data_IF_468132209484
#
_entry.id   IF_468132209484
#
_cell.length_a   1.000
_cell.length_b   1.000
_cell.length_c   1.000
_cell.angle_alpha   90.00
_cell.angle_beta   90.00
_cell.angle_gamma   90.00
#
_symmetry.space_group_name_H-M   'P 1'
#
loop_
_entity.id
_entity.type
_entity.pdbx_description
1 polymer ?
#
# COMPACT_ATOMS: atom_id res chain seq x y z
N UNK A 1 28.45 -21.07 -5.72
CA UNK A 1 28.11 -19.88 -6.47
C UNK A 1 27.47 -18.73 -5.54
N UNK A 2 28.34 -17.54 -6.17
CA UNK A 2 28.15 -16.47 -5.24
C UNK A 2 27.23 -15.47 -6.46
N UNK A 3 26.11 -15.42 -5.46
CA UNK A 3 25.62 -14.80 -6.06
C UNK A 3 25.60 -12.83 -5.89
N UNK A 4 25.76 -12.42 -7.01
CA UNK A 4 26.17 -10.77 -6.69
C UNK A 4 24.66 -10.14 -6.93
N UNK A 5 24.64 -9.21 -6.34
CA UNK A 5 22.92 -8.46 -6.67
C UNK A 5 23.55 -6.94 -6.58
N UNK A 6 23.13 -5.85 -8.02
CA UNK A 6 23.07 -4.70 -7.60
C UNK A 6 21.89 -3.56 -7.71
N UNK A 7 21.67 -3.57 -6.26
CA UNK A 7 20.44 -2.35 -6.54
C UNK A 7 20.51 -1.65 -6.88
N UNK A 8 19.30 -1.48 -7.83
CA UNK A 8 18.91 -0.22 -8.22
C UNK A 8 19.17 -0.44 -9.84
N UNK A 9 20.02 -1.68 -10.04
CA UNK A 9 20.43 -1.41 -11.45
C UNK A 9 18.87 -1.61 -12.47
N UNK A 10 19.51 -0.51 -13.65
CA UNK A 10 18.33 0.20 -14.21
C UNK A 10 17.69 1.19 -14.08
N UNK A 11 17.07 1.55 -12.68
CA UNK A 11 16.05 2.47 -12.53
C UNK A 11 16.06 3.63 -12.90
N UNK A 12 17.28 4.17 -13.76
CA UNK A 12 17.33 5.45 -14.41
C UNK A 12 16.81 5.78 -15.85
N UNK A 13 16.09 3.64 -16.33
CA UNK A 13 15.64 4.44 -17.64
C UNK A 13 14.38 3.80 -17.32
N UNK A 14 13.48 3.76 -16.13
CA UNK A 14 12.48 3.95 -16.02
C UNK A 14 11.34 5.08 -16.35
N UNK A 15 10.59 5.00 -17.22
CA UNK A 15 9.40 6.06 -17.89
C UNK A 15 8.79 5.73 -16.67
N UNK A 16 8.43 7.16 -15.67
CA UNK A 16 7.58 7.23 -14.33
C UNK A 16 6.50 7.42 -15.46
N UNK A 17 6.47 8.74 -15.75
CA UNK A 17 5.32 8.67 -16.97
C UNK A 17 4.40 7.47 -17.35
N UNK A 18 5.30 6.53 -18.11
CA UNK A 18 4.35 5.45 -18.82
C UNK A 18 3.91 4.43 -17.87
N UNK A 19 4.55 4.38 -16.65
CA UNK A 19 4.29 3.59 -15.26
C UNK A 19 3.00 4.32 -14.57
N UNK A 20 2.71 5.70 -14.01
CA UNK A 20 1.84 5.65 -13.65
C UNK A 20 0.28 5.75 -14.48
N UNK A 21 0.32 5.67 -15.49
CA UNK A 21 -1.12 5.25 -16.36
C UNK A 21 -1.16 3.44 -15.79
N UNK A 22 -0.42 2.53 -14.97
CA UNK A 22 -0.66 1.24 -14.94
C UNK A 22 -0.80 1.34 -13.53
N UNK A 23 -0.96 2.51 -12.47
CA UNK A 23 -1.36 3.12 -11.41
C UNK A 23 -3.21 2.58 -10.77
N UNK A 24 -2.80 0.93 -10.16
CA UNK A 24 -4.55 0.55 -10.09
C UNK A 24 -5.02 1.72 -9.32
N UNK A 25 -5.07 2.53 -8.86
CA UNK A 25 -6.08 3.88 -8.02
C UNK A 25 -5.59 5.16 -9.09
N UNK A 26 -6.88 6.14 -8.56
CA UNK A 26 -7.27 7.70 -9.31
C UNK A 26 -6.25 8.03 -7.97
N UNK A 27 -4.78 8.36 -8.45
CA UNK A 27 -4.27 9.75 -7.88
C UNK A 27 -5.12 10.83 -7.56
N UNK A 28 -6.42 11.54 -8.15
CA UNK A 28 -7.56 12.71 -7.47
C UNK A 28 -7.88 12.06 -6.46
N UNK A 29 -7.93 10.70 -5.85
CA UNK A 29 -8.40 10.68 -4.26
C UNK A 29 -7.47 11.27 -3.09
N UNK A 30 -6.47 11.95 -4.14
CA UNK A 30 -5.74 12.76 -3.49
C UNK A 30 -6.15 14.30 -2.84
N UNK A 31 -6.32 14.36 -4.09
CA UNK A 31 -7.28 15.93 -3.97
C UNK A 31 -8.10 16.12 -3.51
N UNK A 32 -9.22 15.04 -3.30
CA UNK A 32 -10.22 14.74 -2.89
C UNK A 32 -10.51 14.71 -1.28
N UNK A 33 -9.22 13.98 -0.83
CA UNK A 33 -9.14 14.14 0.57
C UNK A 33 -8.66 15.12 1.45
N UNK A 34 -7.99 16.35 0.24
CA UNK A 34 -7.87 17.70 0.93
C UNK A 34 -9.03 18.49 0.74
N UNK A 35 -10.19 18.08 0.72
CA UNK A 35 -11.28 19.21 0.76
C UNK A 35 -12.49 18.91 1.55
N UNK A 36 -11.94 17.37 2.28
CA UNK A 36 -13.68 17.00 3.46
C UNK A 36 -13.26 17.84 4.26
N UNK A 37 -12.18 18.50 4.59
CA UNK A 37 -11.56 18.89 6.05
C UNK A 37 -11.23 20.46 5.99
N UNK A 38 -12.60 21.33 6.24
CA UNK A 38 -12.53 22.50 6.43
C UNK A 38 -11.90 23.16 7.64
N UNK A 39 -11.12 24.03 7.98
CA UNK A 39 -10.16 24.77 8.85
C UNK A 39 -11.61 25.58 9.43
N UNK A 40 -11.68 25.84 11.16
CA UNK A 40 -12.33 26.67 11.63
C UNK A 40 -11.35 27.49 12.38
N UNK A 41 -11.49 28.92 12.41
CA UNK A 41 -11.55 29.92 13.03
C UNK A 41 -10.55 30.53 14.14
N UNK A 42 -10.74 29.41 15.46
CA UNK A 42 -10.73 28.79 16.92
C UNK A 42 -8.79 29.04 17.16
N UNK A 43 -8.50 29.51 17.93
CA UNK A 43 -7.24 29.20 18.44
C UNK A 43 -7.16 27.69 19.21
N UNK A 44 -8.20 27.01 19.49
CA UNK A 44 -7.90 26.01 19.72
C UNK A 44 -7.98 25.02 18.21
N UNK A 45 -8.44 25.48 17.03
CA UNK A 45 -8.78 24.98 15.74
C UNK A 45 -6.63 25.53 15.40
N UNK A 46 -6.31 26.44 15.93
CA UNK A 46 -4.84 26.37 15.52
C UNK A 46 -3.74 24.91 15.51
N UNK A 47 -4.10 24.73 16.91
CA UNK A 47 -3.26 23.63 17.33
C UNK A 47 -3.97 22.27 16.73
N UNK A 48 -4.81 22.04 16.63
CA UNK A 48 -5.77 20.99 15.80
C UNK A 48 -4.92 21.27 14.07
N UNK A 49 -5.68 22.44 13.65
CA UNK A 49 -4.94 22.51 12.08
C UNK A 49 -3.44 22.56 12.09
N UNK A 50 -2.62 22.43 12.72
CA UNK A 50 -0.49 22.62 13.26
C UNK A 50 -1.13 21.03 13.05
N UNK A 51 -1.43 19.81 13.74
CA UNK A 51 -1.24 18.61 13.98
C UNK A 51 -2.53 17.93 12.79
N UNK A 52 -3.53 18.51 11.96
CA UNK A 52 -3.82 18.08 10.52
C UNK A 52 -3.22 18.54 9.38
N UNK A 53 -2.66 19.33 9.23
CA UNK A 53 -1.30 19.74 8.73
C UNK A 53 -0.50 18.72 8.49
N UNK A 54 0.13 18.51 9.93
CA UNK A 54 1.08 17.59 10.23
C UNK A 54 0.67 16.28 9.31
N UNK A 55 -0.34 16.06 9.65
CA UNK A 55 -0.62 14.46 9.46
C UNK A 55 -1.01 14.44 7.85
N UNK A 56 -1.22 15.18 7.26
CA UNK A 56 -1.85 15.23 6.08
C UNK A 56 -0.77 15.79 5.09
N UNK A 57 0.75 16.11 5.51
CA UNK A 57 1.85 16.33 4.99
C UNK A 57 2.56 14.59 4.65
N UNK A 58 2.48 14.05 5.69
CA UNK A 58 3.19 13.06 6.16
C UNK A 58 2.36 11.99 5.18
N UNK A 59 1.02 11.95 5.13
CA UNK A 59 0.03 10.95 4.22
C UNK A 59 0.24 11.56 2.67
N UNK A 60 0.61 12.73 2.18
CA UNK A 60 0.88 13.04 0.92
C UNK A 60 2.21 12.39 0.71
N UNK A 61 3.22 12.23 1.41
CA UNK A 61 4.30 11.95 1.59
C UNK A 61 4.19 10.54 1.26
N UNK A 62 3.90 9.82 2.15
CA UNK A 62 3.95 7.90 2.13
C UNK A 62 3.19 8.01 0.84
N UNK A 63 1.93 8.78 0.06
CA UNK A 63 0.67 8.65 -0.80
C UNK A 63 2.20 8.82 -1.75
N UNK A 64 2.92 9.28 -2.32
CA UNK A 64 4.07 9.77 -3.54
C UNK A 64 5.13 8.57 -3.31
N UNK A 65 5.54 8.17 -2.01
CA UNK A 65 6.32 7.00 -2.09
C UNK A 65 5.50 5.69 -2.11
N UNK A 66 4.12 4.97 -1.98
CA UNK A 66 3.24 4.44 -2.49
C UNK A 66 3.36 3.84 -4.28
N UNK A 67 3.37 5.21 -4.78
CA UNK A 67 3.14 5.33 -5.91
C UNK A 67 4.32 5.15 -6.80
N UNK A 68 5.36 5.46 -6.51
CA UNK A 68 7.07 5.34 -6.73
C UNK A 68 7.33 3.81 -6.81
N UNK A 69 7.21 3.49 -5.40
CA UNK A 69 7.52 1.99 -5.21
C UNK A 69 6.59 1.32 -5.73
N UNK A 70 5.63 1.54 -6.32
CA UNK A 70 4.71 0.31 -7.08
C UNK A 70 5.02 0.58 -8.41
N UNK A 71 5.59 1.65 -8.82
CA UNK A 71 5.88 1.93 -10.29
C UNK A 71 7.37 1.14 -10.13
N UNK A 72 8.11 1.15 -9.62
CA UNK A 72 9.27 0.80 -9.52
C UNK A 72 9.57 -0.87 -9.62
N UNK A 73 8.31 -1.32 -8.81
CA UNK A 73 7.49 -3.06 -8.34
C UNK A 73 7.26 -3.44 -9.86
N UNK A 74 6.38 -2.79 -10.67
CA UNK A 74 5.75 -2.74 -12.35
C UNK A 74 7.01 -2.74 -13.21
N UNK A 75 8.03 -2.00 -13.45
CA UNK A 75 9.44 -1.92 -14.15
C UNK A 75 10.25 -3.01 -14.02
N UNK A 76 10.49 -3.94 -12.61
CA UNK A 76 11.39 -5.01 -12.28
C UNK A 76 10.41 -6.23 -12.91
N UNK A 77 8.81 -6.16 -12.20
CA UNK A 77 8.53 -7.43 -12.81
C UNK A 77 8.11 -7.58 -14.19
N UNK A 78 8.15 -6.24 -15.38
CA UNK A 78 8.61 -6.21 -16.21
C UNK A 78 9.30 -6.74 -17.58
N UNK A 79 10.36 -6.81 -16.51
CA UNK A 79 12.02 -7.31 -17.38
C UNK A 79 11.96 -8.81 -16.80
N UNK A 80 10.87 -9.83 -16.87
CA UNK A 80 10.51 -11.11 -17.02
C UNK A 80 11.18 -11.64 -16.31
N UNK A 81 10.91 -11.92 -14.44
CA UNK A 81 11.74 -12.85 -13.78
C UNK A 81 10.95 -14.17 -14.09
N UNK A 82 11.87 -15.35 -14.46
CA UNK A 82 11.66 -16.91 -14.49
C UNK A 82 11.87 -17.59 -13.24
N UNK A 83 10.92 -16.71 -12.58
CA UNK A 83 9.96 -17.57 -11.37
C UNK A 83 8.68 -19.04 -11.39
N UNK A 84 8.28 -18.89 -11.97
CA UNK A 84 7.78 -19.80 -12.31
C UNK A 84 8.17 -21.11 -11.77
N UNK A 85 9.78 -21.99 -12.40
CA UNK A 85 9.60 -22.94 -11.53
C UNK A 85 11.04 -22.27 -10.33
N UNK A 86 10.07 -22.44 -9.41
CA UNK A 86 11.31 -21.79 -7.82
C UNK A 86 12.31 -22.71 -7.56
N UNK A 87 11.99 -24.33 -7.82
CA UNK A 87 12.56 -25.18 -7.39
C UNK A 87 12.45 -26.49 -8.13
N UNK A 88 13.47 -27.43 -7.97
CA UNK A 88 13.94 -28.36 -8.65
C UNK A 88 14.08 -29.64 -7.27
N UNK A 89 13.70 -30.73 -7.41
CA UNK A 89 14.10 -32.14 -6.69
C UNK A 89 15.24 -32.60 -6.38
N UNK A 90 15.86 -32.68 -7.92
CA UNK A 90 17.07 -32.95 -8.60
C UNK A 90 17.88 -32.28 -9.11
N UNK A 91 18.50 -31.27 -8.49
CA UNK A 91 19.37 -30.00 -8.88
C UNK A 91 20.17 -30.85 -9.63
N UNK A 92 20.65 -29.82 -11.40
CA UNK A 92 21.43 -30.36 -12.86
C UNK A 92 22.74 -30.57 -11.96
N UNK A 93 23.12 -30.15 -10.69
CA UNK A 93 24.94 -30.08 -10.06
C UNK A 93 24.55 -31.54 -9.25
N UNK A 94 24.05 -31.83 -8.83
CA UNK A 94 23.80 -33.32 -7.87
C UNK A 94 23.58 -33.12 -6.60
N UNK A 95 23.09 -31.72 -6.61
CA UNK A 95 22.25 -31.44 -5.33
C UNK A 95 20.91 -31.92 -5.03
N UNK A 96 20.40 -31.96 -3.86
CA UNK A 96 19.18 -33.00 -3.48
C UNK A 96 17.97 -31.61 -3.93
N UNK A 97 18.24 -30.53 -3.90
CA UNK A 97 17.25 -29.77 -4.34
C UNK A 97 17.88 -28.72 -4.97
N UNK A 98 17.43 -28.07 -6.34
CA UNK A 98 17.89 -26.28 -6.24
C UNK A 98 16.81 -25.58 -6.06
N UNK A 99 16.96 -24.28 -5.43
CA UNK A 99 15.87 -23.07 -6.08
C UNK A 99 16.03 -22.34 -7.20
N UNK A 100 15.12 -21.63 -7.88
CA UNK A 100 15.13 -20.81 -8.84
C UNK A 100 16.37 -21.19 -9.83
N UNK A 101 16.26 -22.80 -10.81
CA UNK A 101 16.78 -23.29 -11.33
C UNK A 101 17.35 -22.38 -12.70
N UNK A 102 16.11 -21.84 -13.17
CA UNK A 102 16.37 -20.95 -14.46
C UNK A 102 17.18 -20.07 -14.17
N UNK A 103 17.12 -19.36 -13.34
CA UNK A 103 17.76 -17.66 -12.76
C UNK A 103 19.40 -17.95 -13.31
N UNK A 104 19.40 -16.87 -14.21
CA UNK A 104 20.67 -16.54 -13.85
C UNK A 104 21.44 -15.05 -13.70
N UNK A 105 22.46 -15.13 -13.02
CA UNK A 105 22.92 -14.03 -12.11
C UNK A 105 22.29 -12.71 -12.13
N UNK A 106 21.84 -11.85 -13.37
CA UNK A 106 20.87 -11.18 -13.73
C UNK A 106 19.68 -10.80 -13.04
N UNK A 107 18.84 -12.32 -12.87
CA UNK A 107 17.93 -12.15 -12.46
C UNK A 107 17.35 -12.16 -10.72
N UNK A 108 18.41 -12.92 -10.40
CA UNK A 108 18.95 -12.43 -9.14
C UNK A 108 18.67 -10.95 -8.44
N UNK A 109 19.12 -10.06 -9.53
CA UNK A 109 19.29 -8.57 -9.53
C UNK A 109 17.95 -8.07 -9.08
N UNK A 110 16.90 -8.91 -10.70
CA UNK A 110 15.63 -8.09 -10.90
C UNK A 110 14.69 -8.76 -9.74
N UNK A 111 15.01 -9.43 -9.53
CA UNK A 111 14.33 -9.94 -8.26
C UNK A 111 14.33 -9.56 -6.79
N UNK A 112 15.86 -9.23 -7.14
CA UNK A 112 15.93 -8.48 -5.29
C UNK A 112 15.28 -7.14 -5.46
N UNK A 113 15.51 -6.12 -6.33
CA UNK A 113 15.01 -5.00 -6.47
C UNK A 113 12.98 -5.30 -6.71
N UNK A 114 12.50 -6.13 -7.34
CA UNK A 114 11.32 -6.49 -7.43
C UNK A 114 10.73 -6.90 -5.77
N UNK A 115 11.46 -7.37 -5.23
CA UNK A 115 11.12 -7.80 -3.85
C UNK A 115 11.25 -6.44 -2.75
N UNK A 116 12.47 -5.46 -2.80
CA UNK A 116 12.45 -4.87 -2.60
C UNK A 116 11.41 -3.32 -2.63
N UNK A 117 11.45 -3.08 -4.08
CA UNK A 117 9.99 -2.12 -3.97
C UNK A 117 8.67 -2.67 -3.78
N UNK A 118 8.10 -3.77 -3.83
CA UNK A 118 7.19 -4.21 -3.50
C UNK A 118 6.87 -4.32 -2.33
N UNK A 119 7.62 -5.09 -1.23
CA UNK A 119 7.90 -4.93 0.30
C UNK A 119 7.74 -3.72 0.71
N UNK A 120 8.30 -2.38 0.12
CA UNK A 120 8.27 -0.57 0.56
C UNK A 120 6.49 -0.22 0.25
N UNK A 121 6.56 -1.14 -0.84
CA UNK A 121 4.61 -0.20 -1.10
C UNK A 121 3.77 -1.41 -0.39
N UNK A 122 3.73 -2.30 -0.40
CA UNK A 122 2.48 -3.20 0.90
C UNK A 122 3.08 -2.28 2.24
N UNK A 123 3.99 -2.25 2.39
CA UNK A 123 4.75 -1.27 3.90
C UNK A 123 4.08 0.60 3.65
N UNK A 124 4.32 0.88 2.56
CA UNK A 124 3.08 2.18 2.81
C UNK A 124 2.17 2.17 2.76
N UNK A 125 1.33 1.06 2.25
CA UNK A 125 -0.02 1.17 1.76
C UNK A 125 -0.30 0.85 3.44
N UNK A 126 -0.08 -0.03 4.39
CA UNK A 126 -0.52 -0.04 5.50
C UNK A 126 -0.18 1.19 6.74
N UNK A 127 0.65 1.81 6.29
CA UNK A 127 0.45 3.27 7.07
C UNK A 127 0.51 4.19 6.86
N UNK A 128 -0.43 4.49 5.17
CA UNK A 128 -1.57 5.14 4.80
C UNK A 128 -2.45 5.21 6.24
N UNK A 129 -3.07 3.79 6.05
CA UNK A 129 -4.36 3.75 6.93
C UNK A 129 -4.38 4.33 8.14
N UNK A 130 -2.57 4.06 8.49
CA UNK A 130 -2.60 4.64 9.96
C UNK A 130 -2.65 6.29 10.29
N UNK A 131 -2.30 6.91 9.13
CA UNK A 131 -1.99 8.17 9.18
C UNK A 131 -3.51 8.89 9.06
N UNK A 132 -4.31 8.13 7.96
CA UNK A 132 -5.86 8.66 8.07
C UNK A 132 -6.62 8.20 9.43
N UNK A 133 -6.21 7.53 9.89
CA UNK A 133 -6.79 7.47 11.14
C UNK A 133 -6.54 8.38 12.49
N UNK A 134 -5.12 9.02 12.60
CA UNK A 134 -4.74 10.19 12.84
C UNK A 134 -5.66 11.77 12.71
N UNK A 135 -5.79 11.66 11.36
CA UNK A 135 -6.23 12.37 10.28
C UNK A 135 -7.52 12.85 10.93
N UNK A 136 -8.50 11.89 11.07
CA UNK A 136 -9.78 11.12 11.21
C UNK A 136 -10.35 11.82 13.01
N UNK A 137 -9.58 11.25 13.53
CA UNK A 137 -9.47 10.99 15.24
C UNK A 137 -9.40 13.27 15.34
N UNK A 138 -8.55 13.82 14.77
CA UNK A 138 -8.02 14.77 15.09
C UNK A 138 -9.43 16.09 14.46
N UNK A 139 -9.74 15.48 13.13
CA UNK A 139 -11.41 16.35 12.36
C UNK A 139 -12.47 15.88 12.97
N UNK A 140 -12.29 14.96 13.62
CA UNK A 140 -13.93 14.69 14.21
C UNK A 140 -13.63 14.60 15.94
N UNK A 141 -12.71 15.21 16.36
CA UNK A 141 -12.66 15.33 17.92
C UNK A 141 -12.94 13.83 18.49
N UNK A 142 -12.77 12.32 18.01
CA UNK A 142 -12.76 11.12 18.50
C UNK A 142 -11.75 11.24 19.64
N UNK A 143 -12.11 10.66 21.05
CA UNK A 143 -11.55 10.46 21.62
C UNK A 143 -11.02 9.06 22.13
N UNK A 144 -9.86 9.27 21.82
CA UNK A 144 -8.65 7.94 21.96
C UNK A 144 -7.37 8.68 22.38
N UNK A 145 -6.59 7.64 22.80
CA UNK A 145 -5.11 7.49 23.11
C UNK A 145 -4.12 7.59 21.73
N UNK A 146 -3.13 8.39 22.11
CA UNK A 146 -2.58 8.12 20.60
C UNK A 146 -1.56 6.92 20.46
N UNK A 147 -1.33 6.35 21.07
CA UNK A 147 -1.08 4.97 21.09
C UNK A 147 -2.19 3.89 20.74
N UNK A 148 -3.65 4.35 20.94
CA UNK A 148 -4.98 3.36 20.57
C UNK A 148 -5.21 3.86 19.28
N UNK A 149 -4.85 4.81 18.54
CA UNK A 149 -5.32 4.94 17.37
C UNK A 149 -4.95 3.96 16.28
N UNK A 150 -5.80 3.53 15.45
CA UNK A 150 -5.73 2.41 14.24
C UNK A 150 -6.80 3.07 13.67
N UNK A 151 -6.48 2.46 12.10
CA UNK A 151 -7.97 3.31 11.09
C UNK A 151 -8.85 2.31 11.75
N UNK A 152 -9.14 0.71 11.54
CA UNK A 152 -10.08 0.39 12.29
C UNK A 152 -10.74 0.83 13.56
N UNK A 153 -10.21 0.92 14.44
CA UNK A 153 -11.25 2.07 15.74
C UNK A 153 -11.45 2.87 15.51
N UNK A 154 -10.39 3.90 14.70
CA UNK A 154 -11.19 5.37 14.59
C UNK A 154 -12.48 5.14 13.26
N UNK A 155 -12.11 4.08 12.27
CA UNK A 155 -13.50 4.04 11.35
C UNK A 155 -14.79 3.56 12.05
N UNK A 156 -14.87 2.46 13.28
CA UNK A 156 -16.10 2.42 14.12
C UNK A 156 -16.42 3.30 14.94
N UNK A 157 -15.61 3.95 15.69
CA UNK A 157 -16.36 5.24 16.08
C UNK A 157 -16.89 6.48 15.33
N UNK A 158 -16.16 6.63 14.30
CA UNK A 158 -16.73 7.37 13.53
C UNK A 158 -17.66 6.82 13.18
N UNK A 159 -18.48 5.84 12.85
CA UNK A 159 -19.71 5.26 12.03
C UNK A 159 -20.76 5.70 13.56
N UNK A 160 -20.26 5.45 14.51
CA UNK A 160 -20.99 5.77 15.73
C UNK A 160 -21.10 7.13 16.02
N UNK A 161 -20.87 7.80 15.54
CA UNK A 161 -20.55 9.55 15.83
C UNK A 161 -21.75 10.46 14.55
N UNK A 162 -20.91 9.58 12.86
CA UNK A 162 -21.39 10.06 11.85
C UNK A 162 -21.39 9.66 11.13
N UNK A 163 -22.28 8.89 10.53
CA UNK A 163 -22.91 7.87 10.14
C UNK A 163 -22.76 7.96 8.34
N UNK A 164 -23.09 9.64 7.68
CA UNK A 164 -22.92 10.12 6.52
C UNK A 164 -21.60 10.21 6.41
N UNK A 165 -20.78 10.83 6.89
CA UNK A 165 -18.98 11.07 6.65
C UNK A 165 -18.21 9.57 6.63
N UNK A 166 -19.04 8.70 7.77
CA UNK A 166 -18.75 6.96 7.49
C UNK A 166 -18.02 7.51 5.93
N UNK A 167 -20.03 6.91 5.56
CA UNK A 167 -20.28 6.27 4.37
C UNK A 167 -19.30 7.12 3.13
N UNK A 168 -18.94 8.59 2.92
CA UNK A 168 -18.27 9.55 2.28
C UNK A 168 -16.63 8.48 2.24
N UNK A 169 -16.34 8.79 3.03
CA UNK A 169 -14.91 7.90 3.42
C UNK A 169 -14.89 6.53 3.32
N UNK A 170 -15.56 5.91 3.64
CA UNK A 170 -15.31 4.23 3.01
C UNK A 170 -14.96 4.27 1.82
N UNK A 171 -16.30 5.02 0.77
CA UNK A 171 -16.08 5.05 -0.54
C UNK A 171 -14.79 5.37 -0.93
N UNK A 172 -13.25 6.11 -0.33
CA UNK A 172 -12.72 6.12 -0.93
C UNK A 172 -11.51 4.66 -0.46
N UNK A 173 -12.13 4.62 1.00
CA UNK A 173 -10.98 3.51 1.34
C UNK A 173 -11.49 2.11 0.92
N UNK A 174 -12.01 1.52 0.64
CA UNK A 174 -12.66 0.46 -0.51
C UNK A 174 -11.97 0.10 -1.56
N UNK A 175 -11.30 1.30 -2.35
CA UNK A 175 -11.08 1.06 -3.33
C UNK A 175 -9.28 0.57 -2.96
N UNK A 176 -9.10 1.35 -1.95
CA UNK A 176 -7.56 1.45 -1.29
C UNK A 176 -7.08 0.02 -0.57
N UNK A 177 -7.93 -0.21 -0.19
CA UNK A 177 -7.92 -1.97 0.36
C UNK A 177 -7.94 -2.80 0.11
N UNK A 178 -9.12 -3.04 -1.06
CA UNK A 178 -9.36 -4.00 -2.04
C UNK A 178 -7.91 -4.31 -2.93
N UNK A 179 -6.61 -3.19 -2.84
CA UNK A 179 -6.07 -3.32 -3.70
C UNK A 179 -4.70 -4.04 -3.01
N UNK A 180 -4.83 -3.82 -1.55
CA UNK A 180 -3.82 -4.50 -0.73
C UNK A 180 -4.34 -6.26 -0.59
N UNK A 181 -5.41 -6.42 -1.15
CA UNK A 181 -5.97 -7.52 -0.83
C UNK A 181 -5.83 -8.30 -2.66
N UNK A 182 -5.55 -7.45 -3.33
CA UNK A 182 -5.77 -8.12 -4.55
C UNK A 182 -3.85 -8.94 -5.38
N UNK A 183 -3.13 -8.86 -4.34
CA UNK A 183 -1.70 -9.53 -4.54
C UNK A 183 -1.81 -10.67 -3.30
N UNK A 184 -3.31 -11.05 -2.97
CA UNK A 184 -2.99 -12.19 -1.77
C UNK A 184 -4.15 -13.17 -2.50
N UNK A 185 -3.93 -13.82 -3.85
CA UNK A 185 -4.25 -14.89 -4.32
C UNK A 185 -4.54 -16.02 -2.96
N UNK A 186 -3.50 -15.96 -2.12
CA UNK A 186 -3.60 -16.52 -0.54
C UNK A 186 -5.03 -16.20 -0.07
N UNK A 187 -5.98 -15.09 -0.46
CA UNK A 187 -7.03 -14.77 0.69
C UNK A 187 -8.20 -15.89 0.07
N UNK A 188 -7.95 -17.17 -0.10
CA UNK A 188 -9.48 -18.31 -0.26
C UNK A 188 -10.42 -17.84 1.07
N UNK A 189 -10.37 -16.87 1.81
CA UNK A 189 -11.26 -17.18 2.67
C UNK A 189 -12.14 -15.32 2.64
N UNK A 190 -11.70 -14.44 1.96
CA UNK A 190 -13.12 -13.67 1.73
C UNK A 190 -14.27 -14.25 0.57
N UNK A 191 -13.60 -15.32 -0.29
CA UNK A 191 -14.76 -15.88 -1.10
C UNK A 191 -15.34 -16.38 0.12
N UNK A 192 -15.42 -16.98 1.14
CA UNK A 192 -16.24 -18.13 1.94
C UNK A 192 -17.13 -16.70 2.84
N UNK A 193 -16.51 -15.64 3.28
CA UNK A 193 -17.54 -14.52 4.12
C UNK A 193 -17.95 -13.92 2.97
N UNK A 194 -17.78 -13.94 2.06
CA UNK A 194 -19.04 -12.70 1.12
C UNK A 194 -20.43 -13.25 0.54
N UNK A 195 -19.61 -15.46 0.15
CA UNK A 195 -20.86 -16.07 0.32
C UNK A 195 -22.16 -16.32 1.40
N UNK A 196 -21.35 -16.10 2.34
CA UNK A 196 -22.19 -16.20 4.04
C UNK A 196 -23.01 -15.04 4.08
N UNK A 197 -23.14 -14.05 3.39
CA UNK A 197 -23.91 -12.49 3.91
C UNK A 197 -25.21 -12.93 2.44
N UNK A 198 -24.88 -13.25 1.59
CA UNK A 198 -25.83 -13.06 0.76
C UNK A 198 -26.82 -14.54 0.16
N UNK A 199 -26.60 -15.59 1.60
CA UNK A 199 -27.75 -16.56 1.40
C UNK A 199 -28.31 -16.45 2.93
N UNK A 200 -29.44 -16.64 2.89
CA UNK A 200 -30.25 -16.66 4.67
C UNK A 200 -30.11 -14.92 4.99
#
# INVERSE_FOLDING_TARGET
MTIIIHPLQHIESANMNDLLDHLPFNYSILEDLHFAFEETDSFFDLTKSHEIRYWKNMLFNRMNLLIRNYTYTIFYYNQDIPDEVWYKRSGTKGQSVEFFPDFKEEDYTKQFNFNYFSEYFFLQGFSIFELLGHIIVNIYDIQLKMNEISFHKVINKLKEKDLVKFYALIKFVIPMNLMMHLNTETTLHINSIHNLYLQE
#
